data_IF_286565488824
#
_entry.id   IF_286565488824
#
_cell.length_a   1.000
_cell.length_b   1.000
_cell.length_c   1.000
_cell.angle_alpha   90.00
_cell.angle_beta   90.00
_cell.angle_gamma   90.00
#
_symmetry.space_group_name_H-M   'P 1'
#
loop_
_entity.id
_entity.type
_entity.pdbx_description
1 polymer ?
#
# COMPACT_ATOMS: atom_id res chain seq x y z
N UNK A 1 10.02 -65.46 55.79
CA UNK A 1 9.76 -66.50 54.64
C UNK A 1 9.01 -65.52 53.78
N UNK A 2 9.67 -65.02 52.73
CA UNK A 2 10.85 -65.27 52.01
C UNK A 2 10.23 -65.37 50.28
N UNK A 3 10.24 -64.23 49.86
CA UNK A 3 10.19 -64.25 48.40
C UNK A 3 10.51 -62.95 47.35
N UNK A 4 11.90 -63.19 46.78
CA UNK A 4 12.27 -62.13 46.07
C UNK A 4 11.66 -62.19 44.72
N UNK A 5 11.51 -60.80 43.97
CA UNK A 5 10.39 -60.68 43.15
C UNK A 5 11.70 -59.69 42.15
N UNK A 6 12.22 -60.13 40.79
CA UNK A 6 12.95 -59.05 39.65
C UNK A 6 12.80 -58.72 39.58
N UNK A 7 13.40 -57.52 39.49
CA UNK A 7 13.53 -55.76 38.90
C UNK A 7 14.07 -56.30 37.79
N UNK A 8 12.91 -56.14 37.06
CA UNK A 8 13.34 -55.54 34.92
C UNK A 8 13.17 -54.22 35.02
N UNK A 9 14.66 -53.91 34.26
CA UNK A 9 15.21 -53.07 33.22
C UNK A 9 14.38 -52.78 32.43
N UNK A 10 13.18 -51.28 32.87
CA UNK A 10 12.82 -50.77 31.27
C UNK A 10 13.65 -49.47 31.23
N UNK A 11 14.25 -49.64 29.54
CA UNK A 11 14.74 -48.92 28.85
C UNK A 11 13.82 -48.27 28.56
N UNK A 12 14.44 -46.45 28.22
CA UNK A 12 13.49 -45.05 28.36
C UNK A 12 13.33 -44.97 26.79
N UNK A 13 12.31 -44.44 26.56
CA UNK A 13 11.79 -44.36 25.11
C UNK A 13 12.63 -42.98 25.23
N UNK A 14 13.42 -43.91 23.62
CA UNK A 14 13.60 -42.47 22.48
C UNK A 14 13.14 -41.45 22.21
N UNK A 15 13.03 -40.23 22.58
CA UNK A 15 12.58 -39.09 22.56
C UNK A 15 13.70 -38.19 21.32
N UNK A 16 13.37 -38.88 20.14
CA UNK A 16 13.62 -38.10 18.41
C UNK A 16 12.43 -36.69 18.80
N UNK A 17 13.39 -35.69 19.66
CA UNK A 17 12.57 -34.14 19.46
C UNK A 17 12.69 -33.57 18.19
N UNK A 18 11.81 -33.89 17.31
CA UNK A 18 11.83 -33.05 16.21
C UNK A 18 11.25 -31.50 16.62
N UNK A 19 12.46 -31.01 16.77
CA UNK A 19 12.22 -29.55 16.90
C UNK A 19 11.84 -29.19 15.48
N UNK A 20 10.28 -29.22 15.42
CA UNK A 20 9.59 -28.18 14.14
C UNK A 20 9.44 -26.97 15.63
N UNK A 21 9.90 -26.10 14.57
CA UNK A 21 9.80 -24.73 15.10
C UNK A 21 8.83 -24.30 14.29
N UNK A 22 7.47 -24.24 15.76
CA UNK A 22 6.55 -23.95 15.14
C UNK A 22 6.16 -21.97 14.69
N UNK A 23 6.69 -22.29 13.63
CA UNK A 23 6.08 -21.00 12.64
C UNK A 23 4.92 -20.51 12.84
N UNK A 24 4.44 -19.77 13.91
CA UNK A 24 3.19 -19.17 14.09
C UNK A 24 2.30 -19.13 12.71
N UNK A 25 1.00 -19.69 12.54
CA UNK A 25 0.12 -19.97 11.17
C UNK A 25 0.49 -18.58 10.63
N UNK A 26 0.19 -18.77 9.38
CA UNK A 26 0.93 -18.08 8.14
C UNK A 26 -0.05 -16.98 8.02
N UNK A 27 0.72 -15.80 7.92
CA UNK A 27 0.39 -14.60 7.32
C UNK A 27 -0.25 -14.98 5.67
N UNK A 28 -0.30 -13.81 4.92
CA UNK A 28 -0.70 -13.22 3.97
C UNK A 28 0.42 -13.77 2.64
N UNK A 29 0.40 -14.78 1.86
CA UNK A 29 1.80 -14.84 1.61
C UNK A 29 1.37 -15.00 -0.04
N UNK A 30 2.19 -14.97 -0.97
CA UNK A 30 1.92 -14.79 -2.36
C UNK A 30 2.71 -16.53 -2.62
N UNK A 31 2.13 -17.99 -2.93
CA UNK A 31 2.96 -18.84 -3.14
C UNK A 31 3.33 -19.16 -4.60
N UNK A 32 2.56 -18.59 -5.81
CA UNK A 32 2.86 -18.29 -6.88
C UNK A 32 2.65 -17.10 -7.67
N UNK A 33 3.46 -16.56 -8.30
CA UNK A 33 2.89 -15.24 -9.15
C UNK A 33 3.56 -15.53 -10.64
N UNK A 34 2.64 -14.79 -11.49
CA UNK A 34 2.32 -15.19 -12.78
C UNK A 34 2.70 -13.94 -13.45
N UNK A 35 3.61 -13.11 -14.70
CA UNK A 35 3.28 -11.78 -15.28
C UNK A 35 3.34 -12.42 -16.78
N UNK A 36 2.26 -12.14 -17.24
CA UNK A 36 2.33 -12.02 -18.83
C UNK A 36 2.23 -10.91 -19.59
N UNK A 37 3.05 -10.50 -20.75
CA UNK A 37 3.00 -9.48 -21.50
C UNK A 37 3.14 -8.17 -19.88
N UNK A 38 3.69 -8.20 -19.06
CA UNK A 38 3.43 -7.47 -18.03
C UNK A 38 5.18 -6.65 -18.19
N UNK A 39 5.05 -5.12 -18.52
CA UNK A 39 6.02 -4.47 -18.05
C UNK A 39 7.22 -5.14 -19.13
N UNK A 40 8.59 -5.59 -18.55
CA UNK A 40 9.71 -6.18 -19.22
C UNK A 40 9.74 -7.45 -19.69
N UNK A 41 8.49 -8.52 -18.99
CA UNK A 41 8.68 -9.59 -18.70
C UNK A 41 7.42 -10.06 -19.82
N UNK A 42 7.79 -11.34 -20.47
CA UNK A 42 6.91 -11.83 -21.20
C UNK A 42 6.39 -12.52 -20.75
N UNK A 43 6.45 -13.26 -20.16
CA UNK A 43 6.20 -15.02 -19.49
C UNK A 43 6.95 -14.78 -18.25
N UNK A 44 6.88 -14.35 -16.48
CA UNK A 44 7.36 -14.72 -15.71
C UNK A 44 6.64 -15.98 -15.03
N UNK A 45 7.01 -16.96 -14.00
CA UNK A 45 6.34 -17.78 -13.26
C UNK A 45 7.50 -18.00 -11.99
N UNK A 46 6.79 -17.78 -11.15
CA UNK A 46 7.83 -17.43 -9.22
C UNK A 46 6.78 -18.21 -8.77
N UNK A 47 7.38 -19.89 -8.27
CA UNK A 47 6.84 -20.63 -7.09
C UNK A 47 7.37 -20.23 -6.15
N UNK A 48 6.77 -19.86 -5.06
CA UNK A 48 7.30 -19.35 -3.63
C UNK A 48 6.91 -20.00 -2.39
N UNK A 49 6.91 -19.69 -1.24
CA UNK A 49 6.90 -20.26 0.43
C UNK A 49 6.54 -18.97 0.95
N UNK A 50 6.26 -18.65 2.49
CA UNK A 50 5.58 -17.75 2.93
C UNK A 50 6.93 -16.61 3.45
N UNK A 51 8.50 -17.27 3.39
CA UNK A 51 9.24 -16.50 4.08
C UNK A 51 9.61 -15.07 2.81
N UNK A 52 10.36 -13.87 3.45
CA UNK A 52 10.53 -13.18 2.56
C UNK A 52 11.16 -13.26 1.32
N UNK A 53 11.28 -12.44 0.25
CA UNK A 53 11.98 -12.64 -0.74
C UNK A 53 12.53 -11.39 -1.02
N UNK A 54 13.68 -11.76 -1.40
CA UNK A 54 15.09 -10.90 -1.55
C UNK A 54 15.35 -10.77 -3.39
N UNK A 55 14.89 -9.84 -4.21
CA UNK A 55 15.18 -9.26 -5.40
C UNK A 55 16.49 -8.84 -5.60
N UNK A 56 17.38 -9.27 -6.06
CA UNK A 56 18.79 -8.74 -6.45
C UNK A 56 19.18 -8.42 -7.70
N UNK A 57 19.98 -7.96 -8.28
CA UNK A 57 20.10 -7.69 -9.83
C UNK A 57 20.62 -6.16 -10.52
N UNK A 58 21.08 -5.88 -11.61
CA UNK A 58 21.06 -4.76 -12.11
C UNK A 58 20.17 -3.61 -11.82
N UNK A 59 20.18 -2.18 -12.14
CA UNK A 59 19.47 -1.40 -12.50
C UNK A 59 18.75 -1.76 -13.65
N UNK A 60 17.58 -1.14 -13.35
CA UNK A 60 17.03 -1.61 -15.09
C UNK A 60 16.47 -3.30 -15.18
N UNK A 61 17.02 -3.92 -14.54
CA UNK A 61 16.76 -5.52 -14.52
C UNK A 61 15.23 -5.78 -14.46
N UNK A 62 14.63 -5.21 -13.80
CA UNK A 62 12.90 -5.76 -14.25
C UNK A 62 12.41 -5.85 -12.68
N UNK A 63 13.53 -5.57 -11.24
CA UNK A 63 13.17 -5.73 -9.99
C UNK A 63 11.92 -5.04 -9.24
N UNK A 64 11.61 -3.72 -9.81
CA UNK A 64 10.71 -2.86 -9.63
C UNK A 64 9.47 -3.16 -10.43
N UNK A 65 9.69 -4.08 -11.35
CA UNK A 65 8.22 -4.50 -11.99
C UNK A 65 7.36 -5.61 -11.72
N UNK A 66 8.24 -6.32 -10.90
CA UNK A 66 7.66 -7.71 -10.42
C UNK A 66 7.19 -6.98 -9.26
N UNK A 67 7.65 -5.79 -8.44
CA UNK A 67 6.94 -5.03 -7.09
C UNK A 67 5.26 -4.58 -7.69
N UNK A 68 5.78 -3.98 -8.91
CA UNK A 68 4.27 -3.07 -9.25
C UNK A 68 3.46 -4.25 -10.08
N UNK A 69 3.82 -5.33 -10.12
CA UNK A 69 2.96 -6.46 -10.80
C UNK A 69 2.15 -7.24 -9.50
N UNK A 70 2.73 -7.15 -8.64
CA UNK A 70 2.22 -7.61 -6.94
C UNK A 70 1.22 -6.33 -6.52
N UNK A 71 1.84 -5.11 -6.88
CA UNK A 71 0.63 -3.82 -6.48
C UNK A 71 -0.72 -3.81 -7.23
N UNK A 72 -0.81 -4.79 -8.68
CA UNK A 72 -2.02 -4.91 -8.88
C UNK A 72 -2.60 -5.98 -8.50
N UNK A 73 -2.76 -7.05 -7.24
CA UNK A 73 -3.14 -7.64 -6.63
C UNK A 73 -4.10 -6.74 -5.43
N UNK A 74 -4.31 -5.59 -5.58
CA UNK A 74 -4.73 -5.02 -4.71
C UNK A 74 -5.83 -3.80 -5.25
N UNK A 75 -6.52 -3.42 -5.07
CA UNK A 75 -7.40 -1.99 -5.56
C UNK A 75 -6.71 -0.67 -5.92
N UNK A 76 -6.84 -0.39 -7.21
CA UNK A 76 -6.29 0.61 -7.26
C UNK A 76 -5.26 1.04 -8.55
N UNK A 77 -4.31 2.14 -9.15
CA UNK A 77 -3.55 1.61 -9.66
C UNK A 77 -2.00 1.47 -9.43
N UNK A 78 -2.01 0.79 -8.50
CA UNK A 78 -0.84 -0.39 -8.69
C UNK A 78 0.50 0.63 -7.91
N UNK A 79 1.28 0.44 -7.91
CA UNK A 79 2.48 1.23 -7.26
C UNK A 79 3.37 2.77 -7.71
N UNK A 80 3.13 2.43 -9.00
CA UNK A 80 3.48 3.98 -9.91
C UNK A 80 2.63 4.55 -10.01
N UNK A 81 0.97 3.87 -10.31
CA UNK A 81 -0.20 4.49 -10.95
C UNK A 81 -0.01 5.15 -12.74
N UNK A 82 0.98 4.42 -12.90
CA UNK A 82 0.49 4.15 -14.45
C UNK A 82 -0.77 4.26 -15.18
N UNK A 83 -0.56 4.31 -16.06
CA UNK A 83 -1.71 4.35 -17.20
C UNK A 83 -2.04 2.51 -17.69
N UNK A 84 -2.97 2.13 -17.18
CA UNK A 84 -2.90 0.99 -17.79
C UNK A 84 -2.66 -0.29 -18.82
N UNK A 85 -2.10 0.84 -19.90
CA UNK A 85 -1.55 0.57 -21.26
C UNK A 85 -0.31 0.61 -21.33
N UNK A 86 0.20 1.71 -20.43
CA UNK A 86 1.59 1.41 -19.77
C UNK A 86 2.50 0.52 -19.07
N UNK A 87 1.42 -0.13 -19.07
CA UNK A 87 1.76 -1.64 -18.62
C UNK A 87 2.33 -2.56 -19.04
N UNK A 88 1.34 -2.44 -20.67
CA UNK A 88 2.23 -3.99 -21.64
C UNK A 88 3.75 -3.65 -22.07
N UNK A 89 3.98 -5.33 -22.14
CA UNK A 89 5.46 -5.41 -22.40
C UNK A 89 5.75 -4.66 -23.71
N UNK A 90 6.91 -4.21 -24.10
CA UNK A 90 7.44 -3.29 -24.76
C UNK A 90 8.51 -3.69 -25.40
N UNK A 91 8.84 -3.71 -26.56
CA UNK A 91 10.55 -4.63 -26.85
C UNK A 91 11.29 -3.36 -27.34
N UNK A 92 12.57 -3.54 -27.38
CA UNK A 92 13.55 -2.54 -27.40
C UNK A 92 13.47 -1.71 -28.80
N UNK A 93 13.07 -0.52 -28.50
CA UNK A 93 12.97 -0.04 -29.63
C UNK A 93 11.91 0.69 -29.99
N UNK A 94 10.57 0.09 -29.07
CA UNK A 94 9.68 0.28 -29.23
C UNK A 94 9.14 1.44 -28.81
N UNK A 95 8.29 2.43 -29.58
CA UNK A 95 8.24 4.04 -29.50
C UNK A 95 7.12 3.98 -28.36
N UNK A 96 7.39 5.13 -27.20
CA UNK A 96 6.33 5.19 -25.75
C UNK A 96 5.39 5.56 -26.33
N UNK A 97 4.85 6.27 -27.44
CA UNK A 97 3.38 6.98 -27.83
C UNK A 97 3.04 5.69 -28.96
N UNK A 98 2.72 4.44 -28.11
CA UNK A 98 1.99 3.55 -29.36
C UNK A 98 -0.02 4.08 -29.49
N UNK A 99 0.11 4.09 -30.62
CA UNK A 99 -1.35 4.34 -30.71
C UNK A 99 -2.38 3.03 -29.33
N UNK A 100 -3.41 3.71 -29.74
CA UNK A 100 -4.36 3.02 -28.56
C UNK A 100 -4.57 1.28 -29.04
N UNK A 101 -4.20 1.43 -30.85
CA UNK A 101 -4.65 0.49 -31.66
C UNK A 101 -4.15 -0.62 -31.45
N UNK A 102 -2.61 -0.56 -30.82
CA UNK A 102 -1.88 -1.16 -31.10
C UNK A 102 -1.22 -2.21 -29.48
N UNK A 103 -1.68 -1.71 -28.54
CA UNK A 103 -1.92 -2.19 -27.09
C UNK A 103 -2.26 -3.24 -26.88
N UNK A 104 -1.07 -4.07 -26.59
CA UNK A 104 -1.53 -5.52 -26.08
C UNK A 104 -1.57 -5.74 -24.84
N UNK A 105 -2.70 -6.86 -24.64
CA UNK A 105 -3.40 -6.99 -23.17
C UNK A 105 -2.35 -8.02 -22.43
N UNK A 106 -1.99 -7.41 -21.11
CA UNK A 106 -1.24 -8.05 -20.03
C UNK A 106 -1.69 -8.50 -18.91
N UNK A 107 -1.03 -9.53 -18.25
CA UNK A 107 -1.86 -9.82 -16.95
C UNK A 107 -0.78 -10.01 -15.97
N UNK A 108 -1.37 -10.28 -14.69
CA UNK A 108 -1.04 -10.85 -13.29
C UNK A 108 -2.05 -11.34 -12.65
N UNK A 109 -1.18 -12.39 -12.54
CA UNK A 109 -1.92 -13.76 -11.31
C UNK A 109 -0.66 -14.36 -10.34
N UNK A 110 -1.98 -14.66 -9.40
CA UNK A 110 -1.28 -14.87 -7.82
C UNK A 110 -2.12 -16.15 -7.38
N UNK A 111 -1.08 -17.26 -6.79
CA UNK A 111 -2.15 -17.92 -5.73
C UNK A 111 -1.49 -17.54 -4.42
N UNK A 112 -2.59 -16.88 -3.54
CA UNK A 112 -2.23 -16.66 -2.34
C UNK A 112 -2.58 -17.66 -1.09
N UNK A 113 -1.51 -17.62 -0.42
CA UNK A 113 -1.89 -18.37 0.70
C UNK A 113 -2.14 -17.79 1.76
N UNK A 114 -3.60 -17.99 2.51
CA UNK A 114 -3.54 -17.55 3.90
C UNK A 114 -4.19 -18.51 5.21
N UNK A 115 -4.45 -18.02 6.33
CA UNK A 115 -5.16 -19.00 7.35
C UNK A 115 -6.36 -19.61 7.19
N UNK A 116 -7.32 -18.19 6.45
CA UNK A 116 -8.61 -19.08 5.49
C UNK A 116 -8.46 -20.24 4.18
N UNK A 117 -7.22 -20.34 3.98
CA UNK A 117 -6.97 -21.33 3.15
C UNK A 117 -5.75 -20.59 1.70
N UNK A 118 -6.25 -21.17 0.62
CA UNK A 118 -5.50 -20.47 -0.80
C UNK A 118 -6.79 -19.97 -1.62
N UNK A 119 -6.50 -18.92 -2.18
CA UNK A 119 -6.77 -17.76 -3.46
C UNK A 119 -6.12 -17.63 -4.09
N UNK A 120 -6.68 -18.21 -5.81
CA UNK A 120 -6.56 -17.65 -6.92
C UNK A 120 -6.98 -16.12 -7.16
N UNK A 121 -6.02 -15.28 -7.23
CA UNK A 121 -6.06 -13.78 -7.98
C UNK A 121 -5.43 -13.28 -9.24
N UNK A 122 -6.56 -13.29 -10.19
CA UNK A 122 -5.71 -12.72 -11.48
C UNK A 122 -6.47 -11.24 -11.73
N UNK A 123 -5.58 -10.54 -12.41
CA UNK A 123 -5.29 -9.39 -13.23
C UNK A 123 -5.03 -8.82 -14.40
N UNK A 124 -6.22 -8.38 -15.13
CA UNK A 124 -5.39 -8.62 -16.73
C UNK A 124 -5.97 -6.71 -17.13
N UNK A 125 -4.86 -6.76 -18.22
CA UNK A 125 -5.95 -5.56 -19.00
C UNK A 125 -6.64 -6.15 -20.01
N UNK A 126 -7.91 -5.65 -20.45
CA UNK A 126 -8.62 -5.61 -21.31
C UNK A 126 -8.82 -4.50 -22.57
N UNK A 127 -8.86 -4.36 -23.20
CA UNK A 127 -8.67 -3.76 -24.35
C UNK A 127 -10.16 -3.18 -24.59
N UNK A 128 -10.98 -2.18 -24.67
CA UNK A 128 -12.20 -1.87 -25.25
C UNK A 128 -12.61 -1.80 -26.82
N UNK A 129 -13.61 -2.59 -26.72
CA UNK A 129 -14.33 -2.47 -28.57
C UNK A 129 -14.99 -1.46 -28.57
N UNK A 130 -14.98 -1.09 -29.41
CA UNK A 130 -16.22 0.01 -29.89
C UNK A 130 -15.99 1.08 -29.18
N UNK A 131 -15.28 2.17 -29.15
CA UNK A 131 -15.00 3.22 -28.26
C UNK A 131 -15.36 3.57 -26.59
N UNK A 132 -15.52 1.98 -26.19
CA UNK A 132 -15.92 1.97 -24.97
C UNK A 132 -14.17 2.23 -23.79
N UNK A 133 -14.15 2.56 -23.03
CA UNK A 133 -12.58 2.62 -21.99
C UNK A 133 -12.42 1.36 -22.03
N UNK A 134 -10.91 1.28 -21.66
CA UNK A 134 -9.44 0.36 -21.39
C UNK A 134 -10.00 -0.14 -19.86
N UNK A 135 -10.34 -1.10 -19.76
CA UNK A 135 -10.82 -1.81 -18.45
C UNK A 135 -9.42 -2.96 -17.89
N UNK A 136 -9.63 -2.54 -16.59
CA UNK A 136 -8.82 -3.85 -15.84
C UNK A 136 -10.23 -4.50 -15.35
N UNK A 137 -9.65 -5.63 -16.22
CA UNK A 137 -10.51 -7.29 -15.28
C UNK A 137 -10.02 -7.84 -14.25
N UNK A 138 -10.46 -8.13 -13.16
CA UNK A 138 -10.68 -8.87 -11.75
C UNK A 138 -10.81 -10.02 -11.66
N UNK A 139 -10.26 -11.34 -11.53
CA UNK A 139 -10.97 -12.72 -11.36
C UNK A 139 -10.29 -13.00 -9.63
N UNK A 140 -11.33 -13.47 -9.18
CA UNK A 140 -10.80 -14.23 -8.46
C UNK A 140 -11.52 -15.96 -8.15
N UNK A 141 -10.64 -16.87 -8.24
CA UNK A 141 -11.08 -18.48 -7.99
C UNK A 141 -11.50 -18.93 -9.68
N UNK A 142 -11.14 -18.28 -10.61
CA UNK A 142 -11.43 -18.30 -11.89
C UNK A 142 -12.99 -17.26 -12.15
N UNK A 143 -13.98 -16.48 -11.36
CA UNK A 143 -14.67 -15.34 -11.41
C UNK A 143 -14.42 -14.32 -11.98
N UNK A 144 -14.88 -14.13 -13.14
CA UNK A 144 -15.15 -12.39 -12.86
C UNK A 144 -15.67 -11.68 -12.50
N UNK A 145 -14.89 -10.80 -11.16
CA UNK A 145 -15.06 -9.90 -10.08
C UNK A 145 -15.84 -8.82 -10.82
N UNK A 146 -17.11 -7.77 -9.91
CA UNK A 146 -17.90 -6.68 -10.66
C UNK A 146 -16.97 -5.88 -10.57
N UNK A 147 -16.16 -5.46 -9.37
CA UNK A 147 -15.27 -4.31 -9.48
C UNK A 147 -13.88 -5.08 -8.67
N UNK A 148 -12.91 -4.54 -8.93
CA UNK A 148 -11.84 -4.41 -8.40
C UNK A 148 -11.22 -4.50 -6.62
N UNK A 149 -13.03 -4.14 -6.35
CA UNK A 149 -13.04 -3.71 -4.58
C UNK A 149 -12.56 -4.82 -3.91
N UNK A 150 -13.02 -5.97 -4.41
CA UNK A 150 -13.29 -7.58 -4.08
C UNK A 150 -11.86 -8.01 -3.92
N UNK A 151 -10.78 -7.43 -4.16
CA UNK A 151 -9.13 -7.31 -3.79
C UNK A 151 -8.87 -7.41 -2.72
N UNK A 152 -9.52 -6.30 -2.26
CA UNK A 152 -9.24 -5.55 -0.70
C UNK A 152 -10.24 -6.93 0.21
N UNK A 153 -10.58 -7.17 -0.14
CA UNK A 153 -10.90 -9.03 0.81
C UNK A 153 -10.50 -9.50 1.40
N UNK A 154 -9.22 -10.20 -0.20
CA UNK A 154 -8.16 -10.94 -0.21
C UNK A 154 -6.55 -10.59 0.29
N UNK A 155 -6.33 -9.54 0.06
CA UNK A 155 -5.28 -8.97 -0.18
C UNK A 155 -4.80 -7.26 0.42
N UNK A 156 -3.78 -7.66 1.52
CA UNK A 156 -3.52 -5.88 2.09
C UNK A 156 -2.27 -5.45 2.14
N UNK A 157 -1.95 -4.82 1.18
CA UNK A 157 -0.46 -4.46 0.65
C UNK A 157 -0.01 -2.95 1.33
N UNK A 158 1.23 -3.14 1.26
CA UNK A 158 2.09 -1.94 2.30
C UNK A 158 3.10 -1.59 1.03
N UNK A 159 3.54 -0.45 0.65
CA UNK A 159 4.58 -0.34 -0.27
C UNK A 159 5.49 0.69 0.27
N UNK A 160 6.82 0.90 0.16
CA UNK A 160 7.66 2.13 0.36
C UNK A 160 8.84 1.69 -1.01
N UNK A 161 8.50 2.88 -1.74
CA UNK A 161 9.52 3.34 -3.10
C UNK A 161 9.90 4.63 -2.71
N UNK A 162 11.34 4.12 -3.72
CA UNK A 162 12.38 5.73 -3.75
C UNK A 162 11.62 6.76 -3.96
N UNK A 163 10.34 6.79 -4.80
CA UNK A 163 10.00 8.19 -4.94
C UNK A 163 9.53 8.96 -3.67
N UNK A 164 9.15 7.87 -2.53
CA UNK A 164 8.48 8.22 -1.02
C UNK A 164 9.33 8.91 -0.17
N UNK A 165 10.68 9.14 -0.87
CA UNK A 165 11.69 9.22 0.10
C UNK A 165 11.88 10.74 0.21
N UNK A 166 10.55 11.40 -0.52
CA UNK A 166 10.53 13.19 -1.04
C UNK A 166 9.41 13.40 0.21
N UNK A 167 8.48 12.31 0.87
CA UNK A 167 7.47 12.47 0.82
C UNK A 167 6.87 14.20 1.72
N UNK A 168 8.47 14.30 2.83
CA UNK A 168 8.17 15.09 3.59
C UNK A 168 8.57 16.85 3.39
N UNK A 169 9.32 16.44 2.08
CA UNK A 169 9.64 18.12 1.38
C UNK A 169 8.82 17.88 -0.10
N UNK A 170 7.47 16.92 -0.37
CA UNK A 170 6.76 17.41 -1.35
C UNK A 170 5.80 18.55 -1.02
N UNK A 171 4.96 18.88 -1.88
CA UNK A 171 3.86 19.55 -1.89
C UNK A 171 2.77 18.16 -0.69
N UNK A 172 1.61 19.29 -0.05
CA UNK A 172 0.60 18.42 0.50
C UNK A 172 -0.28 17.37 -0.06
N UNK A 173 -0.06 17.79 -0.86
CA UNK A 173 -1.16 16.76 -2.56
C UNK A 173 -0.36 15.00 -2.07
N UNK A 174 1.09 15.31 -2.08
CA UNK A 174 2.00 13.86 -2.02
C UNK A 174 1.79 12.83 -1.03
N UNK A 175 1.50 13.63 0.59
CA UNK A 175 1.19 13.66 2.00
C UNK A 175 -0.07 12.91 1.90
N UNK A 176 -1.32 14.05 1.46
CA UNK A 176 -2.62 13.43 1.20
C UNK A 176 -2.64 11.89 0.62
N UNK A 177 -2.22 11.84 -0.44
CA UNK A 177 -2.39 10.50 -1.23
C UNK A 177 -1.47 9.34 -0.44
N UNK A 178 -0.20 9.53 0.42
CA UNK A 178 0.13 8.50 0.99
C UNK A 178 -0.79 8.18 2.26
N UNK A 179 -1.86 9.60 2.95
CA UNK A 179 -2.65 9.02 4.11
C UNK A 179 -3.72 8.17 3.98
N UNK A 180 -4.15 8.75 2.23
CA UNK A 180 -5.10 7.79 1.67
C UNK A 180 -5.42 6.85 1.05
N UNK A 181 -4.00 6.25 1.03
CA UNK A 181 -3.48 5.18 0.91
C UNK A 181 -3.56 4.21 1.99
N UNK A 182 -3.23 4.61 3.61
CA UNK A 182 -3.07 3.99 4.83
C UNK A 182 -4.44 3.65 4.74
N UNK A 183 -5.51 4.97 5.09
CA UNK A 183 -6.73 4.61 4.99
C UNK A 183 -7.53 3.66 3.81
N UNK A 184 -7.52 3.46 2.90
CA UNK A 184 -7.81 2.63 1.55
C UNK A 184 -7.38 0.78 2.42
N UNK A 185 -6.24 0.90 2.91
CA UNK A 185 -5.78 -0.36 3.45
C UNK A 185 -7.21 -0.80 4.57
N UNK A 186 -7.15 0.05 5.27
CA UNK A 186 -8.34 -0.34 6.59
C UNK A 186 -10.18 0.00 5.94
N UNK A 187 -10.46 0.68 5.00
CA UNK A 187 -11.55 0.73 4.56
C UNK A 187 -11.40 0.89 3.18
N UNK A 188 -11.87 -0.35 2.48
CA UNK A 188 -11.87 -0.56 1.22
C UNK A 188 -12.87 0.83 0.54
N UNK A 189 -14.08 1.04 1.03
CA UNK A 189 -15.15 1.99 0.50
C UNK A 189 -14.24 3.73 0.49
N UNK A 190 -13.18 3.83 1.22
CA UNK A 190 -12.39 5.31 1.18
C UNK A 190 -11.97 5.89 0.02
N UNK A 191 -11.52 4.57 -1.15
CA UNK A 191 -11.16 5.28 -2.62
C UNK A 191 -12.32 5.70 -3.42
N UNK A 192 -13.44 5.01 -3.61
CA UNK A 192 -15.19 5.41 -3.92
C UNK A 192 -15.62 6.77 -3.09
N UNK A 193 -14.89 7.34 -1.90
CA UNK A 193 -15.45 8.29 -1.36
C UNK A 193 -14.28 9.16 -1.78
N UNK A 194 -13.24 9.22 -1.84
CA UNK A 194 -12.29 10.55 -2.31
C UNK A 194 -12.75 10.45 -3.98
N UNK A 195 -13.07 9.43 -4.88
CA UNK A 195 -13.08 9.82 -6.38
C UNK A 195 -14.47 10.21 -6.52
N UNK A 196 -15.39 10.36 -5.30
CA UNK A 196 -16.52 10.90 -5.40
C UNK A 196 -16.68 12.69 -5.48
N UNK A 197 -16.10 12.79 -4.07
CA UNK A 197 -15.99 14.28 -3.66
C UNK A 197 -15.14 14.70 -4.77
N UNK A 198 -14.01 13.88 -5.08
CA UNK A 198 -13.23 14.62 -6.44
C UNK A 198 -13.55 15.09 -7.49
N UNK A 199 -14.85 14.47 -7.95
CA UNK A 199 -15.34 14.24 -9.31
C UNK A 199 -16.48 16.05 -8.79
N UNK A 200 -17.30 15.95 -8.06
CA UNK A 200 -17.60 16.81 -7.68
C UNK A 200 -17.32 18.28 -7.41
N UNK A 201 -15.75 17.91 -6.82
CA UNK A 201 -15.30 19.54 -6.78
C UNK A 201 -14.96 19.57 -8.36
N UNK A 202 -14.55 18.98 -9.14
CA UNK A 202 -14.15 19.47 -10.45
C UNK A 202 -15.43 19.85 -10.86
N UNK A 203 -16.62 19.34 -10.89
CA UNK A 203 -17.57 19.60 -11.48
C UNK A 203 -17.90 20.86 -11.14
N UNK A 204 -18.53 21.14 -10.07
CA UNK A 204 -18.70 22.65 -8.92
C UNK A 204 -17.89 23.61 -9.48
N UNK A 205 -16.54 23.81 -9.77
CA UNK A 205 -15.59 24.45 -10.25
C UNK A 205 -15.76 24.74 -11.68
N UNK A 206 -16.38 23.78 -12.25
CA UNK A 206 -16.20 23.88 -14.02
C UNK A 206 -17.73 24.54 -14.23
N UNK A 207 -18.63 24.68 -13.18
CA UNK A 207 -20.28 25.39 -13.26
C UNK A 207 -19.76 26.64 -13.14
N UNK A 208 -18.73 26.87 -11.72
CA UNK A 208 -18.51 28.10 -11.01
C UNK A 208 -17.71 29.43 -12.30
N UNK A 209 -16.72 28.67 -12.95
CA UNK A 209 -16.22 29.00 -14.53
C UNK A 209 -17.31 29.35 -15.61
N UNK A 210 -17.82 28.71 -15.79
CA UNK A 210 -19.11 29.29 -16.83
C UNK A 210 -19.94 29.61 -16.51
N UNK A 211 -19.50 30.43 -15.23
CA UNK A 211 -20.91 31.32 -14.79
C UNK A 211 -22.46 30.97 -14.75
N UNK A 212 -22.66 29.64 -14.46
CA UNK A 212 -23.43 28.84 -14.62
C UNK A 212 -24.61 29.74 -13.08
N UNK A 213 -26.32 29.97 -13.71
CA UNK A 213 -27.17 30.42 -12.88
C UNK A 213 -28.01 28.96 -12.46
N UNK A 214 -27.74 27.72 -12.87
CA UNK A 214 -28.11 26.82 -12.18
C UNK A 214 -27.38 26.34 -10.68
N UNK A 215 -28.69 26.95 -9.58
CA UNK A 215 -28.29 26.69 -8.13
C UNK A 215 -28.72 25.64 -7.43
N UNK A 216 -29.61 25.59 -8.40
CA UNK A 216 -30.16 23.57 -7.89
C UNK A 216 -28.97 22.23 -8.19
N UNK A 217 -28.19 22.38 -9.69
CA UNK A 217 -27.01 21.90 -9.34
C UNK A 217 -26.34 22.04 -8.83
N UNK A 218 -25.45 23.27 -8.62
CA UNK A 218 -24.50 23.68 -7.64
C UNK A 218 -24.76 23.19 -6.33
N UNK A 219 -26.25 23.12 -5.45
CA UNK A 219 -26.14 22.73 -4.10
C UNK A 219 -26.28 21.59 -4.26
N UNK A 220 -26.81 20.30 -5.00
CA UNK A 220 -26.70 18.77 -5.46
C UNK A 220 -24.43 18.82 -5.25
N UNK A 221 -23.89 19.17 -5.74
CA UNK A 221 -22.86 18.93 -6.21
C UNK A 221 -21.97 19.02 -4.30
N UNK A 222 -22.47 20.56 -4.21
CA UNK A 222 -22.13 20.81 -2.74
C UNK A 222 -22.76 20.06 -1.31
N UNK A 223 -24.07 19.23 -1.41
CA UNK A 223 -24.32 18.10 -0.78
C UNK A 223 -23.20 17.14 -0.76
N UNK A 224 -22.77 16.66 -2.30
CA UNK A 224 -22.10 15.32 -2.32
C UNK A 224 -20.30 15.53 -2.00
N UNK A 225 -20.00 16.51 -2.50
CA UNK A 225 -18.73 17.43 -1.12
C UNK A 225 -18.63 17.04 0.22
N UNK A 226 -20.17 17.73 0.76
CA UNK A 226 -19.75 17.81 2.29
C UNK A 226 -20.02 16.50 2.57
N UNK A 227 -20.85 15.50 2.18
CA UNK A 227 -21.05 14.22 2.84
C UNK A 227 -19.87 13.53 2.34
N UNK A 228 -19.23 13.06 1.32
CA UNK A 228 -17.99 12.85 0.89
C UNK A 228 -16.90 13.00 1.61
N UNK A 229 -16.79 14.87 1.50
CA UNK A 229 -15.49 15.17 1.97
C UNK A 229 -15.46 15.01 3.51
N UNK A 230 -17.18 15.05 4.37
CA UNK A 230 -16.67 14.68 5.81
C UNK A 230 -16.35 13.30 6.05
N UNK A 231 -17.11 11.66 5.38
CA UNK A 231 -16.01 10.71 5.68
C UNK A 231 -14.97 10.79 5.34
N UNK A 232 -14.21 11.76 4.35
CA UNK A 232 -12.96 11.66 4.27
C UNK A 232 -12.13 11.72 5.00
N UNK A 233 -12.50 13.19 5.58
CA UNK A 233 -11.90 13.24 6.76
C UNK A 233 -11.84 13.09 7.92
N UNK A 234 -12.80 12.24 8.71
CA UNK A 234 -13.31 11.50 9.23
C UNK A 234 -12.09 9.85 9.38
N UNK A 235 -12.42 9.26 8.31
CA UNK A 235 -11.31 8.34 7.86
C UNK A 235 -9.77 8.46 8.20
N UNK A 236 -9.64 9.70 7.45
CA UNK A 236 -8.03 9.97 7.81
C UNK A 236 -7.81 10.16 8.98
N UNK A 237 -8.65 10.65 10.14
CA UNK A 237 -8.81 11.19 11.81
C UNK A 237 -8.62 9.85 12.56
N UNK A 238 -9.14 9.06 11.84
CA UNK A 238 -9.61 7.63 12.59
C UNK A 238 -8.05 7.34 12.12
N UNK A 239 -7.37 6.61 11.51
CA UNK A 239 -6.55 5.88 10.61
C UNK A 239 -5.35 6.84 11.44
N UNK A 240 -5.35 7.91 11.52
CA UNK A 240 -4.08 8.66 12.16
C UNK A 240 -4.15 9.05 13.35
N UNK A 241 -5.42 8.20 14.07
CA UNK A 241 -4.91 8.54 15.39
C UNK A 241 -5.03 7.12 15.69
N UNK A 242 -5.55 6.26 15.26
CA UNK A 242 -4.60 4.87 15.22
C UNK A 242 -3.12 4.53 15.33
N UNK A 243 -2.88 4.91 14.09
CA UNK A 243 -1.18 4.74 14.11
C UNK A 243 -0.47 5.73 14.85
N UNK A 244 -0.96 6.64 15.08
CA UNK A 244 -0.23 7.66 16.41
C UNK A 244 0.02 6.66 17.46
N UNK A 245 -0.60 5.58 18.30
CA UNK A 245 -0.51 4.84 18.90
C UNK A 245 0.45 4.03 18.60
N UNK A 246 0.87 3.46 17.55
CA UNK A 246 1.89 2.51 16.43
C UNK A 246 3.17 3.27 16.82
N UNK A 247 3.13 4.77 16.47
CA UNK A 247 3.94 5.41 16.48
C UNK A 247 4.82 6.12 18.01
N UNK A 248 3.77 5.87 18.73
CA UNK A 248 4.23 6.70 20.21
C UNK A 248 5.42 6.13 20.84
N UNK A 249 5.76 4.76 20.97
CA UNK A 249 6.99 4.66 21.38
C UNK A 249 8.04 4.16 20.27
N UNK A 250 9.48 4.83 20.52
CA UNK A 250 10.71 4.65 20.17
C UNK A 250 10.94 3.02 19.75
N UNK A 251 11.04 2.12 18.57
CA UNK A 251 10.99 1.04 18.28
C UNK A 251 12.40 0.30 18.10
N UNK A 252 13.64 0.88 18.88
CA UNK A 252 15.21 1.02 18.85
C UNK A 252 15.73 1.63 17.65
N UNK A 253 15.76 0.94 16.34
CA UNK A 253 16.35 1.70 15.35
C UNK A 253 15.42 2.74 14.65
N UNK A 254 14.23 2.52 14.50
CA UNK A 254 13.30 3.43 14.30
C UNK A 254 12.67 4.70 15.09
N UNK A 255 12.67 5.76 14.90
CA UNK A 255 12.26 6.67 15.94
C UNK A 255 10.77 6.72 15.84
N UNK A 256 10.26 7.00 17.08
CA UNK A 256 8.54 7.52 17.45
C UNK A 256 8.54 8.81 16.57
N UNK A 257 7.43 9.03 16.34
CA UNK A 257 6.54 9.44 15.64
C UNK A 257 5.25 10.36 15.94
N UNK A 258 4.79 11.67 16.35
CA UNK A 258 3.88 11.87 16.57
C UNK A 258 3.00 12.57 14.86
N UNK A 259 2.05 11.77 14.43
CA UNK A 259 1.49 12.21 13.51
C UNK A 259 -0.20 12.71 13.55
N UNK A 260 -0.33 13.65 13.02
CA UNK A 260 -2.19 14.09 13.09
C UNK A 260 -2.25 14.85 11.53
N UNK A 261 -3.26 14.85 11.30
CA UNK A 261 -3.70 15.57 10.19
C UNK A 261 -4.77 16.75 10.42
N UNK A 262 -4.62 17.85 9.85
CA UNK A 262 -5.11 19.29 10.19
C UNK A 262 -5.91 19.56 8.39
N UNK A 263 -6.82 20.21 9.25
CA UNK A 263 -7.57 20.80 8.37
C UNK A 263 -9.22 21.60 8.13
N UNK A 264 -9.79 22.00 7.75
CA UNK A 264 -10.97 23.13 8.53
C UNK A 264 -11.97 21.96 8.64
N UNK A 265 -12.38 20.79 7.85
CA UNK A 265 -12.88 20.09 7.94
C UNK A 265 -12.67 18.94 9.42
N UNK A 266 -11.33 18.65 9.60
CA UNK A 266 -11.31 18.03 10.64
C UNK A 266 -11.15 18.63 12.05
N UNK A 267 -11.13 19.85 11.65
CA UNK A 267 -11.52 20.86 13.10
C UNK A 267 -13.00 20.53 13.28
N UNK A 268 -13.90 20.47 12.50
CA UNK A 268 -15.57 20.59 12.72
C UNK A 268 -16.07 19.42 12.99
N UNK A 269 -15.24 17.83 12.80
CA UNK A 269 -15.26 17.07 13.41
C UNK A 269 -14.70 16.91 14.98
N UNK A 270 -14.03 17.50 14.99
CA UNK A 270 -13.65 17.81 16.40
C UNK A 270 -14.41 18.68 18.00
N UNK A 271 -14.85 19.61 16.95
CA UNK A 271 -16.34 20.42 17.59
C UNK A 271 -17.25 19.42 17.71
N UNK A 272 -18.04 19.02 17.17
CA UNK A 272 -18.81 17.84 17.06
C UNK A 272 -19.14 16.73 16.43
N UNK A 273 -20.75 16.55 15.79
CA UNK A 273 -21.08 15.44 15.62
C UNK A 273 -20.51 15.42 14.05
N UNK A 274 -20.91 14.38 13.13
CA UNK A 274 -20.00 14.61 11.79
C UNK A 274 -21.52 15.33 10.78
N UNK A 275 -22.95 15.29 11.35
CA UNK A 275 -23.21 16.03 10.66
C UNK A 275 -23.61 17.20 10.77
N UNK A 276 -23.60 18.11 11.47
CA UNK A 276 -23.26 19.50 11.92
C UNK A 276 -21.97 19.82 10.93
N UNK A 277 -20.60 18.88 11.09
CA UNK A 277 -19.91 19.30 9.97
C UNK A 277 -20.25 19.24 8.86
N UNK A 278 -21.33 18.36 8.19
CA UNK A 278 -21.59 18.33 7.28
C UNK A 278 -22.54 19.64 6.83
N UNK A 279 -23.37 20.24 7.44
CA UNK A 279 -23.94 21.08 7.34
C UNK A 279 -22.90 22.57 7.57
N UNK A 280 -22.22 22.53 8.33
CA UNK A 280 -21.24 23.45 8.42
C UNK A 280 -20.54 23.89 6.62
N UNK A 281 -20.10 22.48 5.92
CA UNK A 281 -19.53 23.05 5.02
C UNK A 281 -20.58 22.93 3.90
N UNK A 282 -21.54 22.28 3.72
CA UNK A 282 -22.49 22.93 2.83
C UNK A 282 -22.68 24.46 2.81
N UNK A 283 -22.94 24.84 3.95
CA UNK A 283 -23.08 26.50 4.10
C UNK A 283 -21.97 27.33 3.72
N UNK A 284 -20.83 26.84 4.00
CA UNK A 284 -19.48 27.23 4.03
C UNK A 284 -19.29 27.15 2.33
N UNK A 285 -19.62 26.02 1.53
CA UNK A 285 -18.90 26.45 -0.27
C UNK A 285 -20.26 26.93 -0.87
N UNK A 286 -21.53 26.74 -0.18
CA UNK A 286 -22.35 27.93 -0.57
C UNK A 286 -22.32 29.91 -0.51
N UNK A 287 -21.82 29.63 0.40
CA UNK A 287 -21.28 31.28 0.75
C UNK A 287 -19.75 31.61 0.10
N UNK A 288 -18.93 30.53 -0.22
CA UNK A 288 -17.61 30.67 -1.11
C UNK A 288 -18.38 30.63 -2.61
N UNK A 289 -19.19 30.38 -2.87
CA UNK A 289 -19.34 30.55 -5.03
C UNK A 289 -18.71 31.49 -5.37
N UNK A 290 -18.92 33.06 -5.31
CA UNK A 290 -18.47 33.97 -5.92
C UNK A 290 -16.93 34.24 -5.70
N UNK A 291 -16.27 33.59 -4.83
CA UNK A 291 -14.70 34.12 -4.23
C UNK A 291 -14.00 32.75 -4.59
N UNK A 292 -14.84 31.49 -4.59
CA UNK A 292 -14.00 30.21 -5.98
C UNK A 292 -14.28 30.23 -6.78
N UNK A 293 -15.46 30.98 -7.64
CA UNK A 293 -14.99 31.77 -8.96
C UNK A 293 -14.38 32.35 -9.38
N UNK A 294 -14.14 32.97 -8.47
CA UNK A 294 -13.13 34.49 -8.94
C UNK A 294 -11.25 33.96 -8.63
N UNK A 295 -11.61 32.95 -8.03
CA UNK A 295 -10.21 32.53 -7.66
C UNK A 295 -9.45 31.44 -8.84
N UNK A 296 -10.70 30.47 -9.13
CA UNK A 296 -10.62 29.32 -9.81
C UNK A 296 -10.57 28.03 -9.59
N UNK A 297 -10.97 28.44 -7.99
CA UNK A 297 -10.70 27.22 -7.12
C UNK A 297 -11.45 26.80 -5.78
N UNK A 298 -11.51 25.88 -5.69
CA UNK A 298 -12.77 25.77 -3.78
C UNK A 298 -10.86 25.52 -2.83
N UNK A 299 -11.58 26.74 -2.08
CA UNK A 299 -10.48 26.89 -1.03
C UNK A 299 -10.57 25.83 0.11
N UNK A 300 -11.30 25.33 0.32
CA UNK A 300 -12.49 25.01 1.97
C UNK A 300 -12.52 23.21 1.66
N UNK A 301 -11.60 22.57 2.28
CA UNK A 301 -12.25 20.97 2.14
C UNK A 301 -11.04 20.22 2.45
N UNK A 302 -11.48 19.19 2.53
CA UNK A 302 -10.91 17.65 2.57
C UNK A 302 -9.00 17.77 1.47
N UNK A 303 -9.30 17.83 0.43
CA UNK A 303 -8.14 18.36 -0.88
C UNK A 303 -7.60 19.54 -0.06
N UNK A 304 -7.59 20.13 0.84
CA UNK A 304 -6.81 20.86 1.26
C UNK A 304 -6.03 20.50 2.66
N UNK A 305 -6.34 19.46 3.54
CA UNK A 305 -5.98 19.27 4.44
C UNK A 305 -4.50 18.55 4.28
N UNK A 306 -3.63 18.55 5.36
CA UNK A 306 -2.18 18.68 5.67
C UNK A 306 -1.66 17.42 6.99
N UNK A 307 -1.20 16.31 6.44
CA UNK A 307 -0.60 15.34 7.03
C UNK A 307 0.60 16.15 7.76
N UNK A 308 0.97 16.34 8.96
CA UNK A 308 1.63 16.44 9.89
C UNK A 308 2.63 15.62 10.58
N UNK A 309 3.81 15.05 10.59
CA UNK A 309 4.63 14.27 10.81
C UNK A 309 5.57 15.02 11.73
N UNK A 310 6.01 14.54 12.97
CA UNK A 310 7.19 15.12 13.97
C UNK A 310 7.30 13.72 14.52
N UNK A 311 9.24 14.21 14.52
CA UNK A 311 9.99 12.88 15.22
C UNK A 311 9.70 13.16 16.49
N UNK A 312 9.54 12.12 17.61
CA UNK A 312 9.64 12.38 18.92
C UNK A 312 10.72 12.94 19.52
N UNK A 313 11.58 12.10 19.57
CA UNK A 313 13.08 12.44 19.85
C UNK A 313 13.68 13.59 19.96
N UNK A 314 14.13 14.69 18.59
CA UNK A 314 13.96 15.86 18.86
C UNK A 314 13.10 16.95 18.73
N UNK A 315 11.93 16.44 18.71
CA UNK A 315 11.09 17.28 18.36
C UNK A 315 10.32 18.08 17.08
N UNK A 316 11.15 18.15 16.35
CA UNK A 316 11.26 18.72 15.06
C UNK A 316 10.35 18.19 13.88
N UNK A 317 9.89 18.88 12.86
CA UNK A 317 8.86 18.56 11.82
C UNK A 317 9.22 17.99 10.88
N UNK A 318 9.28 16.58 10.28
CA UNK A 318 9.41 15.93 9.52
C UNK A 318 9.89 16.59 8.04
N UNK A 319 9.76 17.50 7.63
CA UNK A 319 10.18 17.83 6.28
C UNK A 319 11.88 18.83 7.14
N UNK A 320 12.18 18.69 8.16
CA UNK A 320 13.00 19.88 8.75
C UNK A 320 13.97 18.60 9.22
N UNK A 321 13.99 17.69 9.11
CA UNK A 321 14.95 16.50 9.81
C UNK A 321 15.83 16.05 8.63
N UNK A 322 16.89 15.63 8.43
CA UNK A 322 17.99 14.65 7.74
C UNK A 322 17.27 13.78 6.99
N UNK A 323 17.80 13.72 5.59
CA UNK A 323 17.54 12.83 4.94
C UNK A 323 17.53 11.28 5.29
N UNK A 324 18.10 10.91 6.09
CA UNK A 324 18.25 9.50 6.93
C UNK A 324 17.66 9.50 7.96
N UNK A 325 16.73 10.61 8.68
CA UNK A 325 15.86 10.81 9.65
C UNK A 325 14.45 10.66 9.08
N UNK A 326 14.39 11.32 7.56
CA UNK A 326 13.15 11.03 7.14
C UNK A 326 12.88 10.04 6.52
N UNK A 327 13.95 9.25 6.06
CA UNK A 327 13.65 7.67 5.38
C UNK A 327 13.05 6.81 6.63
N UNK A 328 13.99 7.16 7.70
CA UNK A 328 13.43 6.31 9.51
C UNK A 328 12.23 6.64 9.51
N UNK A 329 11.71 7.95 9.81
CA UNK A 329 10.64 8.17 9.89
C UNK A 329 9.74 7.70 8.98
N UNK A 330 9.47 7.70 7.43
CA UNK A 330 9.09 6.89 6.84
C UNK A 330 8.56 5.82 6.86
N UNK A 331 9.67 4.39 7.08
CA UNK A 331 10.00 3.15 7.58
C UNK A 331 9.03 2.89 8.34
N UNK A 332 9.62 3.66 9.43
CA UNK A 332 8.34 3.79 10.96
C UNK A 332 6.90 3.94 10.76
N UNK A 333 6.41 5.03 9.52
CA UNK A 333 5.09 5.16 9.21
C UNK A 333 4.47 4.03 8.76
N UNK A 334 5.51 3.14 7.74
CA UNK A 334 4.93 1.97 6.93
C UNK A 334 4.72 0.38 8.38
N UNK A 335 5.67 0.41 9.05
CA UNK A 335 5.92 -0.71 10.18
C UNK A 335 5.10 -0.43 10.85
N UNK A 336 4.71 1.10 11.30
CA UNK A 336 3.58 1.05 12.29
C UNK A 336 2.05 0.56 11.87
N UNK A 337 2.11 0.74 10.39
CA UNK A 337 1.01 0.87 10.01
C UNK A 337 0.79 -0.36 9.78
N UNK A 338 1.79 -1.32 9.10
CA UNK A 338 1.71 -2.85 9.14
C UNK A 338 1.41 -3.38 10.26
N UNK A 339 2.07 -3.04 11.70
CA UNK A 339 1.11 -3.74 13.04
C UNK A 339 -0.12 -3.33 13.58
N UNK A 340 -0.47 -1.91 12.98
CA UNK A 340 -1.86 -2.04 12.70
C UNK A 340 -2.49 -2.46 12.37
N UNK A 341 -2.71 -2.75 10.90
CA UNK A 341 -3.27 -4.04 10.01
C UNK A 341 -3.26 -5.27 10.43
N UNK A 342 -2.07 -6.25 11.64
CA UNK A 342 -2.10 -7.30 11.53
C UNK A 342 -2.39 -7.18 13.22
N UNK A 343 -2.98 -6.08 13.77
CA UNK A 343 -4.01 -6.38 15.29
C UNK A 343 -5.43 -6.32 14.91
N UNK A 344 -5.95 -5.90 13.61
CA UNK A 344 -7.06 -5.35 12.89
C UNK A 344 -7.48 -6.42 12.46
N UNK A 345 -7.18 -7.01 11.60
CA UNK A 345 -7.03 -8.55 10.46
C UNK A 345 -6.54 -9.40 11.11
N UNK A 346 -6.24 -9.37 12.40
CA UNK A 346 -5.01 -10.92 12.14
C UNK A 346 -4.43 -11.75 11.38
N UNK A 347 -3.60 -10.65 10.45
CA UNK A 347 -2.86 -11.34 9.82
C UNK A 347 -2.32 -9.97 9.28
N UNK A 348 -1.05 -9.89 9.20
CA UNK A 348 0.12 -8.83 8.60
C UNK A 348 -0.12 -8.52 6.86
N UNK A 349 -0.25 -7.75 6.21
CA UNK A 349 -0.46 -6.87 5.31
C UNK A 349 0.85 -7.64 4.41
N UNK A 350 1.28 -8.02 3.19
CA UNK A 350 1.97 -7.97 2.48
C UNK A 350 2.85 -6.56 2.40
N UNK A 351 3.99 -6.83 2.07
CA UNK A 351 5.36 -5.56 2.00
C UNK A 351 5.90 -5.45 1.04
N UNK A 352 6.27 -4.37 0.44
CA UNK A 352 7.08 -4.42 -1.07
C UNK A 352 7.90 -3.11 -0.84
N UNK A 353 8.85 -3.55 -0.48
CA UNK A 353 10.38 -2.58 -0.51
C UNK A 353 11.02 -2.22 -1.58
N UNK A 354 10.73 -1.20 -2.28
CA UNK A 354 11.70 -1.35 -3.31
C UNK A 354 13.10 -0.22 -2.80
N UNK A 355 14.27 -0.74 -3.43
CA UNK A 355 15.44 -0.19 -2.82
C UNK A 355 15.64 -0.12 -1.30
N UNK A 356 15.08 -0.75 -0.73
CA UNK A 356 14.66 -0.57 0.65
C UNK A 356 16.35 0.01 1.51
N UNK A 357 17.10 -0.99 1.09
CA UNK A 357 18.48 -1.22 1.43
C UNK A 357 19.30 0.10 1.26
N UNK A 358 19.10 0.39 0.21
CA UNK A 358 19.89 2.45 -0.19
C UNK A 358 18.89 3.26 0.99
N UNK A 359 20.64 4.07 1.77
CA UNK A 359 21.10 5.13 2.37
C UNK A 359 20.43 4.63 3.69
N UNK A 360 19.95 3.42 4.07
CA UNK A 360 20.19 2.75 5.61
C UNK A 360 21.84 2.17 5.70
N UNK A 361 22.04 2.43 7.13
CA UNK A 361 23.14 2.26 7.46
C UNK A 361 22.89 0.43 7.87
N UNK A 362 23.62 0.05 8.52
CA UNK A 362 24.18 -1.84 8.69
C UNK A 362 22.86 -1.82 10.35
N UNK A 363 23.03 -0.88 11.22
CA UNK A 363 22.35 -1.14 12.12
C UNK A 363 20.55 -0.97 12.16
N UNK A 364 20.11 0.14 11.58
CA UNK A 364 18.82 -0.02 10.88
C UNK A 364 18.24 -0.76 10.10
N UNK A 365 19.42 -1.42 8.74
CA UNK A 365 19.08 -2.93 8.15
C UNK A 365 18.92 -4.15 9.21
N UNK A 366 19.90 -4.29 9.52
CA UNK A 366 19.29 -5.16 10.48
C UNK A 366 18.08 -5.29 11.28
N UNK A 367 17.95 -3.99 11.95
CA UNK A 367 16.37 -3.89 12.96
C UNK A 367 15.69 -3.84 12.05
N UNK A 368 15.13 -3.54 10.92
CA UNK A 368 14.48 -3.32 9.86
C UNK A 368 14.07 -5.00 9.31
N UNK A 369 14.84 -5.88 9.21
CA UNK A 369 14.96 -6.80 9.20
C UNK A 369 14.25 -8.14 10.10
N UNK A 370 14.69 -7.95 11.47
CA UNK A 370 14.11 -8.15 12.53
C UNK A 370 12.61 -7.91 12.61
N UNK A 371 12.25 -7.08 12.24
CA UNK A 371 10.92 -5.92 12.50
C UNK A 371 10.05 -6.98 11.51
N UNK A 372 10.37 -7.13 10.51
CA UNK A 372 10.03 -7.94 9.03
C UNK A 372 9.70 -9.16 10.06
N UNK A 373 10.74 -10.11 10.17
CA UNK A 373 10.85 -11.36 10.60
C UNK A 373 9.27 -11.35 11.81
N UNK A 374 9.83 -10.33 12.86
CA UNK A 374 8.65 -10.50 13.99
C UNK A 374 7.20 -10.08 13.50
N UNK A 375 6.73 -9.58 12.28
CA UNK A 375 5.53 -9.51 11.87
C UNK A 375 5.16 -10.32 11.34
N UNK A 376 6.03 -11.34 10.77
CA UNK A 376 5.29 -12.42 9.96
C UNK A 376 4.86 -12.49 8.93
N UNK A 377 5.05 -10.98 8.14
CA UNK A 377 4.37 -10.61 6.90
C UNK A 377 5.55 -11.20 5.83
N UNK A 378 4.89 -11.55 4.76
CA UNK A 378 5.71 -12.49 3.35
C UNK A 378 6.00 -10.37 2.88
N UNK A 379 7.29 -10.44 3.07
CA UNK A 379 8.09 -8.81 2.12
C UNK A 379 8.75 -8.91 1.14
N UNK A 380 8.65 -8.55 -0.05
CA UNK A 380 9.70 -8.60 -0.75
C UNK A 380 10.42 -7.16 -1.16
N UNK A 381 11.32 -7.61 -1.02
CA UNK A 381 12.82 -6.50 -1.02
C UNK A 381 13.61 -6.24 -2.49
N UNK A 382 13.83 -5.38 -3.05
CA UNK A 382 14.74 -5.21 -4.12
C UNK A 382 15.89 -4.31 -3.33
N UNK A 383 17.07 -4.92 -4.02
CA UNK A 383 18.58 -4.04 -3.56
C UNK A 383 19.31 -4.51 -4.86
N UNK A 384 20.00 -3.98 -5.28
CA UNK A 384 21.09 -3.86 -6.45
C UNK A 384 22.65 -4.82 -5.34
N UNK A 385 22.54 -4.63 -4.50
CA UNK A 385 23.76 -5.55 -3.45
C UNK A 385 23.32 -6.59 -2.32
N UNK A 386 23.24 -7.60 -3.36
CA UNK A 386 22.76 -9.03 -2.59
C UNK A 386 24.09 -9.38 -0.75
N UNK A 387 24.66 -8.11 -1.03
CA UNK A 387 25.71 -8.64 0.36
C UNK A 387 24.62 -7.82 1.49
N UNK A 388 24.37 -6.97 1.09
CA UNK A 388 23.60 -6.01 2.11
C UNK A 388 22.23 -7.26 3.03
N UNK A 389 21.88 -8.10 2.17
CA UNK A 389 20.52 -9.18 2.49
C UNK A 389 21.42 -10.54 3.07
N UNK A 390 22.99 -9.95 3.56
CA UNK A 390 23.08 -11.39 4.13
C UNK A 390 22.43 -11.52 5.24
N UNK A 391 22.39 -11.21 6.46
CA UNK A 391 21.60 -11.08 7.95
C UNK A 391 20.12 -12.10 7.52
N UNK A 392 19.66 -12.12 6.50
CA UNK A 392 18.69 -13.07 5.60
C UNK A 392 18.97 -14.33 5.28
N UNK A 393 19.77 -14.46 5.25
CA UNK A 393 20.30 -16.04 4.77
C UNK A 393 19.73 -17.12 5.49
N UNK A 394 19.32 -18.10 4.90
CA UNK A 394 18.16 -18.83 5.68
C UNK A 394 16.83 -18.46 6.13
N UNK A 395 16.99 -17.47 6.44
CA UNK A 395 15.40 -16.93 6.36
C UNK A 395 14.54 -15.87 5.60
N UNK A 396 14.93 -15.69 4.80
CA UNK A 396 14.41 -15.35 3.08
C UNK A 396 14.66 -16.41 1.92
N UNK A 397 14.25 -16.20 0.92
CA UNK A 397 14.33 -16.77 -0.23
C UNK A 397 14.98 -15.48 -1.16
N UNK A 398 15.64 -16.00 -1.76
CA UNK A 398 16.87 -14.75 -2.66
C UNK A 398 16.60 -15.74 -4.30
N UNK A 399 16.18 -14.56 -5.24
CA UNK A 399 16.04 -14.49 -6.60
C UNK A 399 17.32 -13.43 -7.26
N UNK A 400 17.78 -13.78 -8.29
CA UNK A 400 18.77 -12.95 -9.00
C UNK A 400 17.85 -12.54 -10.18
N UNK A 401 17.40 -10.95 -10.54
CA UNK A 401 16.55 -10.38 -11.54
C UNK A 401 18.22 -10.03 -12.53
N UNK A 402 18.26 -10.45 -13.90
CA UNK A 402 18.67 -10.63 -15.15
C UNK A 402 17.98 -10.45 -16.40
N UNK A 403 18.04 -9.31 -16.95
CA UNK A 403 17.23 -9.57 -18.77
C UNK A 403 15.63 -9.87 -18.56
N UNK A 404 15.11 -9.22 -17.78
CA UNK A 404 13.63 -9.38 -17.52
C UNK A 404 13.30 -11.02 -17.12
N UNK A 405 14.58 -12.07 -16.32
CA UNK A 405 14.65 -13.36 -15.98
C UNK A 405 14.56 -13.57 -14.62
N UNK A 406 14.04 -14.12 -14.07
CA UNK A 406 14.26 -14.48 -12.80
C UNK A 406 14.87 -15.59 -11.82
N UNK A 407 15.48 -15.98 -11.71
CA UNK A 407 16.66 -16.82 -10.95
C UNK A 407 16.32 -17.36 -9.47
N UNK A 408 16.05 -18.69 -9.13
CA UNK A 408 16.39 -18.70 -7.39
C UNK A 408 17.94 -18.51 -7.24
N UNK A 409 18.40 -18.12 -6.03
CA UNK A 409 19.42 -18.44 -5.83
C UNK A 409 19.75 -19.48 -4.51
N UNK A 410 20.41 -20.26 -4.91
CA UNK A 410 20.25 -21.60 -3.92
C UNK A 410 21.54 -21.25 -3.06
#
# INVERSE_FOLDING_TARGET
MGSQGLATLDTPPNTDSDTNSDVKAGGLSVRRLTLTDFRCYHHQRMDLDARPVVLTGANGAGKTNLLEGLSFLVPGRGLRRARLADMMRRERGEDIDVPPSQVRPWGVAATLGSPDGEVEIGTAYEKAANGNRDKRIVKVDGEVAKSQAVLADHVSVLWLTPLMDRLFVEGPGARRRFLDGLVFGSDPAHAGRVKAYDHALRERMRLLRDGSKDLGWLASLEDTMATRGVAVAAARLDVTRRLGVQLAADTGAFPGAAIEVAGPVESWLGDGPALAAEDRFRAVLAGARGSDAAEGRTTIGPHKSELMVRHLGNGQAAALCSTGEQKALLIALVLGSARMRAQERGCAPMLLLDEIAAHLDSHRLDALFDEIIGLGAQVWMTGTDSSLFKPLAGRAQFFNVAEATVTAVL
#
